data_IF_546176402923
#
_entry.id   IF_546176402923
#
_cell.length_a   1.000
_cell.length_b   1.000
_cell.length_c   1.000
_cell.angle_alpha   90.00
_cell.angle_beta   90.00
_cell.angle_gamma   90.00
#
_symmetry.space_group_name_H-M   'P 1'
#
loop_
_entity.id
_entity.type
_entity.pdbx_description
1 polymer ?
#
# COMPACT_ATOMS: atom_id res chain seq x y z
N UNK A 1 22.29 -34.66 -0.87
CA UNK A 1 21.72 -33.50 0.15
C UNK A 1 22.86 -32.41 -0.04
N UNK A 2 22.46 -31.70 -0.95
CA UNK A 2 23.36 -30.20 -0.76
C UNK A 2 22.17 -29.31 -0.74
N UNK A 3 23.23 -28.67 0.13
CA UNK A 3 22.31 -27.07 0.14
C UNK A 3 22.30 -25.95 -1.04
N UNK A 4 21.37 -26.21 -2.17
CA UNK A 4 21.10 -24.77 -2.83
C UNK A 4 20.97 -23.42 -2.12
N UNK A 5 21.88 -22.36 -1.99
CA UNK A 5 22.01 -21.47 -1.16
C UNK A 5 21.49 -20.28 -2.22
N UNK A 6 20.79 -19.33 -1.99
CA UNK A 6 19.87 -18.19 -2.45
C UNK A 6 20.86 -17.45 -3.24
N UNK A 7 22.07 -18.04 -3.28
CA UNK A 7 23.02 -17.20 -4.84
C UNK A 7 22.47 -17.38 -5.97
N UNK A 8 22.38 -18.31 -6.55
CA UNK A 8 22.00 -19.13 -7.81
C UNK A 8 20.46 -18.43 -8.32
N UNK A 9 19.93 -17.44 -7.58
CA UNK A 9 18.99 -16.51 -8.68
C UNK A 9 19.73 -15.05 -9.10
N UNK A 10 21.03 -15.12 -8.57
CA UNK A 10 21.68 -13.53 -9.10
C UNK A 10 22.89 -13.65 -10.36
N UNK A 11 23.38 -14.93 -10.67
CA UNK A 11 24.34 -15.25 -10.88
C UNK A 11 24.47 -15.12 -12.90
N UNK A 12 23.25 -15.61 -13.32
CA UNK A 12 22.65 -15.96 -14.48
C UNK A 12 22.31 -14.99 -15.34
N UNK A 13 22.11 -13.65 -14.73
CA UNK A 13 22.17 -12.25 -15.09
C UNK A 13 22.26 -11.58 -16.39
N UNK A 14 23.89 -11.77 -16.96
CA UNK A 14 24.87 -11.73 -17.91
C UNK A 14 24.55 -12.30 -19.37
N UNK A 15 23.29 -11.80 -19.93
CA UNK A 15 23.55 -11.87 -21.91
C UNK A 15 22.57 -10.66 -21.96
N UNK A 16 22.53 -11.06 -23.23
CA UNK A 16 22.64 -9.15 -23.41
C UNK A 16 21.86 -8.24 -23.51
N UNK A 17 21.68 -7.28 -22.44
CA UNK A 17 20.47 -6.64 -22.15
C UNK A 17 21.05 -4.65 -22.35
N UNK A 18 21.93 -4.63 -23.10
CA UNK A 18 22.50 -3.17 -23.17
C UNK A 18 21.87 -1.91 -24.13
N UNK A 19 20.32 -2.93 -24.31
CA UNK A 19 19.09 -2.09 -25.14
C UNK A 19 18.05 -2.00 -24.06
N UNK A 20 17.78 -2.39 -22.79
CA UNK A 20 16.30 -2.32 -22.08
C UNK A 20 16.46 -1.14 -20.84
N UNK A 21 15.82 -0.54 -20.70
CA UNK A 21 16.09 -0.28 -19.40
C UNK A 21 15.36 -1.01 -18.40
N UNK A 22 16.20 -0.68 -16.96
CA UNK A 22 16.38 -1.44 -15.77
C UNK A 22 15.18 -0.10 -15.21
N UNK A 23 13.65 -0.80 -14.99
CA UNK A 23 12.71 -0.19 -13.91
C UNK A 23 12.57 -1.33 -12.99
N UNK A 24 12.71 0.00 -11.52
CA UNK A 24 12.69 -1.13 -10.10
C UNK A 24 12.03 -0.01 -9.30
N UNK A 25 10.50 -0.82 -9.02
CA UNK A 25 9.42 -0.66 -8.24
C UNK A 25 9.50 -1.12 -6.66
N UNK A 26 9.43 0.07 -5.45
CA UNK A 26 8.94 -0.62 -4.27
C UNK A 26 7.89 0.28 -3.85
N UNK A 27 7.12 -0.83 -3.27
CA UNK A 27 5.95 -0.40 -2.27
C UNK A 27 5.97 0.60 -1.20
N UNK A 28 5.15 0.96 -0.16
CA UNK A 28 5.29 1.62 0.58
C UNK A 28 5.86 1.60 1.69
N UNK A 29 6.49 2.78 1.92
CA UNK A 29 7.78 2.53 2.85
C UNK A 29 7.24 3.35 4.74
N UNK A 30 6.76 2.77 5.54
CA UNK A 30 6.69 3.56 6.40
C UNK A 30 7.28 3.85 7.62
N UNK A 31 8.21 3.01 7.28
CA UNK A 31 9.36 2.72 8.70
C UNK A 31 10.75 2.39 8.16
N UNK A 32 12.31 2.83 8.21
CA UNK A 32 13.31 2.39 7.81
C UNK A 32 13.54 1.39 8.71
N UNK A 33 13.68 0.21 8.06
CA UNK A 33 14.52 -0.85 8.48
C UNK A 33 15.56 -1.20 8.44
N UNK A 34 16.59 -1.91 9.22
CA UNK A 34 17.94 -2.20 9.08
C UNK A 34 17.55 -3.28 7.68
N UNK A 35 16.87 -3.90 7.02
CA UNK A 35 16.49 -4.97 6.32
C UNK A 35 16.26 -4.18 5.07
N UNK A 36 15.14 -2.84 5.19
CA UNK A 36 15.09 -2.06 3.77
C UNK A 36 16.36 -1.43 3.47
N UNK A 37 17.65 -0.74 4.44
CA UNK A 37 18.86 -0.51 4.06
C UNK A 37 19.50 -1.33 3.76
N UNK A 38 19.62 -2.14 4.19
CA UNK A 38 20.39 -3.42 3.49
C UNK A 38 20.39 -3.82 2.06
N UNK A 39 18.99 -4.03 1.71
CA UNK A 39 18.27 -3.97 0.41
C UNK A 39 18.28 -2.51 -0.31
N UNK A 40 18.88 -1.38 0.08
CA UNK A 40 18.95 -0.52 -0.68
C UNK A 40 20.28 -0.35 -1.07
N UNK A 41 21.36 -0.93 -0.10
CA UNK A 41 22.65 -0.77 -0.35
C UNK A 41 22.59 -1.93 -1.24
N UNK A 42 22.08 -3.30 -1.67
CA UNK A 42 22.35 -4.06 -2.65
C UNK A 42 21.69 -3.69 -4.12
N UNK A 43 20.97 -2.82 -3.62
CA UNK A 43 20.24 -1.78 -5.47
C UNK A 43 21.66 -0.96 -5.83
N UNK A 44 22.39 -0.43 -4.73
CA UNK A 44 23.20 0.43 -5.10
C UNK A 44 24.65 -0.36 -5.71
N UNK A 45 24.65 -1.76 -5.29
CA UNK A 45 25.63 -2.47 -6.09
C UNK A 45 25.57 -2.83 -7.50
N UNK A 46 24.02 -2.68 -8.10
CA UNK A 46 23.73 -3.14 -9.16
C UNK A 46 22.48 -1.97 -9.42
N UNK A 47 22.81 -1.13 -9.87
CA UNK A 47 21.65 -0.16 -9.67
C UNK A 47 21.02 0.32 -11.12
N UNK A 48 19.43 0.54 -10.97
CA UNK A 48 18.40 0.21 -11.93
C UNK A 48 18.73 1.86 -12.44
N UNK A 49 18.23 1.77 -13.96
CA UNK A 49 17.91 3.25 -14.32
C UNK A 49 17.17 4.62 -13.68
N UNK A 50 15.58 3.72 -13.08
CA UNK A 50 14.75 4.39 -12.70
C UNK A 50 14.28 3.51 -11.49
N UNK A 51 14.13 4.23 -10.60
CA UNK A 51 14.17 3.54 -9.32
C UNK A 51 12.40 4.42 -8.85
N UNK A 52 11.39 3.37 -8.84
CA UNK A 52 9.75 4.18 -8.41
C UNK A 52 9.30 3.69 -7.12
N UNK A 53 9.43 4.54 -5.90
CA UNK A 53 8.81 4.57 -5.16
C UNK A 53 6.43 4.53 -5.12
N UNK A 54 6.45 3.49 -4.94
CA UNK A 54 4.63 3.51 -5.51
C UNK A 54 3.23 4.17 -4.07
N UNK A 55 4.40 4.91 -3.19
CA UNK A 55 3.22 5.14 -2.10
C UNK A 55 4.06 5.88 -0.83
N UNK A 56 3.47 5.97 0.05
CA UNK A 56 3.74 6.22 1.19
C UNK A 56 5.37 6.25 1.61
N UNK A 57 5.75 7.53 1.56
CA UNK A 57 7.05 7.76 1.90
C UNK A 57 6.94 9.60 2.66
N UNK A 58 7.65 9.00 4.15
CA UNK A 58 7.79 8.24 4.79
C UNK A 58 7.59 8.74 6.21
N UNK A 59 7.08 7.44 7.08
CA UNK A 59 6.08 7.49 8.49
C UNK A 59 7.09 7.28 9.40
N UNK A 60 6.89 7.35 10.59
CA UNK A 60 7.67 6.77 11.68
C UNK A 60 7.72 5.55 12.38
N UNK A 61 8.62 5.20 12.76
CA UNK A 61 8.03 4.02 13.60
C UNK A 61 7.02 3.88 15.15
N UNK A 62 7.18 5.03 15.66
CA UNK A 62 6.13 4.78 16.57
C UNK A 62 4.61 4.98 16.00
N UNK A 63 4.21 5.77 14.93
CA UNK A 63 2.87 6.21 14.59
C UNK A 63 3.05 4.30 13.78
N UNK A 64 3.43 3.63 13.13
CA UNK A 64 3.51 2.40 12.88
C UNK A 64 3.14 1.36 13.72
N UNK A 65 3.80 1.49 14.93
CA UNK A 65 3.48 0.43 16.17
C UNK A 65 2.36 0.64 16.56
N UNK A 66 2.07 2.06 16.87
CA UNK A 66 0.46 2.13 17.15
C UNK A 66 -0.60 2.04 16.73
N UNK A 67 0.08 2.03 14.93
CA UNK A 67 -1.50 1.45 14.16
C UNK A 67 -1.59 0.27 13.96
N UNK A 68 -0.07 -0.58 14.10
CA UNK A 68 -0.16 -1.96 13.93
C UNK A 68 -1.19 -2.33 15.45
N UNK A 69 -0.84 -2.05 16.55
CA UNK A 69 -1.37 -2.05 17.85
C UNK A 69 -2.73 -1.91 17.83
N UNK A 70 -3.41 -0.81 17.12
CA UNK A 70 -4.94 -0.43 17.15
C UNK A 70 -5.25 -1.60 16.84
N UNK A 71 -4.81 -1.77 15.20
CA UNK A 71 -5.72 -2.88 13.77
C UNK A 71 -5.41 -4.31 14.77
N UNK A 72 -4.74 -4.67 14.79
CA UNK A 72 -4.50 -6.05 15.39
C UNK A 72 -4.79 -6.30 16.72
N UNK A 73 -4.82 -5.58 17.66
CA UNK A 73 -4.80 -5.75 19.14
C UNK A 73 -6.33 -5.71 19.11
N UNK A 74 -6.71 -4.50 18.56
CA UNK A 74 -8.46 -4.08 19.05
C UNK A 74 -9.40 -3.89 18.09
N UNK A 75 -9.35 -3.11 17.11
CA UNK A 75 -10.24 -2.23 16.23
C UNK A 75 -10.90 -3.49 15.25
N UNK A 76 -9.59 -4.69 14.59
CA UNK A 76 -10.55 -5.12 13.70
C UNK A 76 -11.20 -6.49 14.16
N UNK A 77 -10.98 -6.78 15.20
CA UNK A 77 -11.32 -7.90 16.70
C UNK A 77 -12.78 -7.55 17.01
N UNK A 78 -12.73 -6.18 17.51
CA UNK A 78 -13.96 -5.64 18.24
C UNK A 78 -15.41 -5.21 17.08
N UNK A 79 -14.41 -4.47 16.02
CA UNK A 79 -15.46 -3.79 15.22
C UNK A 79 -15.88 -5.12 14.25
N UNK A 80 -15.10 -5.56 13.19
CA UNK A 80 -15.38 -6.45 12.18
C UNK A 80 -16.14 -7.56 12.64
N UNK A 81 -15.32 -8.18 14.02
CA UNK A 81 -15.75 -9.88 14.39
C UNK A 81 -17.20 -9.97 15.09
N UNK A 82 -17.50 -8.77 16.43
CA UNK A 82 -18.18 -8.58 17.14
C UNK A 82 -18.63 -7.40 17.20
N UNK A 83 -19.20 -6.72 15.36
CA UNK A 83 -19.96 -6.09 15.14
C UNK A 83 -20.21 -4.79 16.22
N UNK A 84 -19.22 -4.36 17.33
CA UNK A 84 -18.94 -3.59 17.66
C UNK A 84 -19.14 -1.66 16.63
N UNK A 85 -19.75 -0.94 17.21
CA UNK A 85 -20.10 0.50 16.25
C UNK A 85 -20.83 0.11 15.11
N UNK A 86 -21.59 -0.83 14.95
CA UNK A 86 -22.04 -1.28 13.78
C UNK A 86 -23.72 -1.06 13.77
N UNK A 87 -24.39 -1.00 12.64
CA UNK A 87 -26.05 -0.84 13.01
C UNK A 87 -27.18 -2.07 13.24
N UNK A 88 -26.17 -2.99 13.04
CA UNK A 88 -26.47 -4.41 14.20
C UNK A 88 -26.02 -4.65 15.58
N UNK A 89 -25.34 -4.17 16.04
CA UNK A 89 -24.27 -4.27 17.13
C UNK A 89 -25.68 -4.76 18.30
N UNK A 90 -25.45 -5.90 18.55
CA UNK A 90 -25.84 -6.89 19.91
C UNK A 90 -24.95 -6.26 21.10
N UNK A 91 -25.62 -6.07 22.06
CA UNK A 91 -25.36 -6.19 23.47
C UNK A 91 -24.05 -7.07 23.59
N UNK A 92 -23.23 -6.81 24.04
CA UNK A 92 -21.79 -8.22 24.95
C UNK A 92 -21.64 -7.05 25.79
N UNK A 93 -21.24 -8.47 26.96
CA UNK A 93 -21.09 -8.18 28.31
C UNK A 93 -19.56 -7.77 28.44
N UNK A 94 -18.88 -6.96 29.62
CA UNK A 94 -17.97 -6.82 30.00
C UNK A 94 -16.85 -7.64 29.76
N UNK A 95 -17.14 -8.58 30.78
CA UNK A 95 -16.29 -10.33 30.62
C UNK A 95 -16.40 -10.83 29.74
N UNK A 96 -17.27 -10.97 28.35
CA UNK A 96 -17.30 -11.90 27.17
C UNK A 96 -16.34 -10.79 26.47
N UNK A 97 -16.31 -9.33 26.30
CA UNK A 97 -15.67 -8.76 25.72
C UNK A 97 -14.20 -8.33 26.07
N UNK A 98 -13.79 -8.73 26.57
CA UNK A 98 -12.29 -8.71 27.57
C UNK A 98 -11.59 -9.76 27.54
N UNK A 99 -12.28 -10.89 27.53
CA UNK A 99 -11.86 -12.52 26.89
C UNK A 99 -11.99 -13.00 25.88
N UNK A 100 -12.82 -12.08 24.75
CA UNK A 100 -12.67 -12.48 23.40
C UNK A 100 -11.32 -12.41 22.62
N UNK A 101 -10.70 -13.88 22.47
CA UNK A 101 -9.69 -13.56 21.41
C UNK A 101 -9.61 -13.58 19.86
N UNK A 102 -10.92 -14.00 19.47
CA UNK A 102 -11.28 -13.83 17.91
C UNK A 102 -10.21 -14.17 16.99
N UNK A 103 -10.57 -14.34 15.62
CA UNK A 103 -9.44 -14.75 14.36
C UNK A 103 -8.86 -13.91 14.59
N UNK A 104 -7.08 -14.80 14.18
CA UNK A 104 -5.74 -14.26 14.02
C UNK A 104 -5.22 -13.14 14.76
N UNK A 105 -5.37 -13.42 16.38
CA UNK A 105 -4.72 -12.77 17.02
C UNK A 105 -3.10 -12.11 17.20
N UNK A 106 -2.95 -10.90 17.42
CA UNK A 106 -1.41 -10.81 17.27
C UNK A 106 -0.11 -11.78 18.25
N UNK A 107 -0.86 -12.35 19.15
CA UNK A 107 0.07 -13.57 20.00
C UNK A 107 -1.34 -14.58 20.18
N UNK A 108 -0.63 -16.04 19.93
CA UNK A 108 -1.59 -16.87 20.69
C UNK A 108 -2.26 -16.89 21.64
N UNK A 109 -3.82 -16.77 21.77
CA UNK A 109 -4.72 -16.90 22.96
C UNK A 109 -4.45 -15.21 23.27
N UNK A 110 -4.44 -14.15 22.94
CA UNK A 110 -4.08 -12.87 22.95
C UNK A 110 -6.01 -12.54 23.50
N UNK A 111 -6.18 -11.72 24.19
CA UNK A 111 -7.52 -11.54 24.29
C UNK A 111 -7.88 -10.21 24.58
N UNK A 112 -9.00 -9.39 23.76
CA UNK A 112 -9.51 -8.18 23.53
C UNK A 112 -8.84 -7.51 24.30
N UNK A 113 -9.19 -7.80 26.03
CA UNK A 113 -8.54 -6.74 26.79
C UNK A 113 -7.14 -6.63 27.20
N UNK A 114 -6.46 -7.93 27.09
CA UNK A 114 -4.41 -8.25 27.12
C UNK A 114 -4.16 -7.01 26.09
N UNK A 115 -4.70 -7.00 24.45
CA UNK A 115 -4.71 -6.61 23.60
C UNK A 115 -4.48 -5.15 23.59
N UNK A 116 -5.80 -4.21 24.19
CA UNK A 116 -5.96 -3.10 24.88
C UNK A 116 -5.16 -2.58 25.83
N UNK A 117 -4.62 -3.60 26.85
CA UNK A 117 -3.72 -3.12 27.80
C UNK A 117 -2.40 -2.84 27.25
N UNK A 118 -2.15 -3.85 26.14
CA UNK A 118 -0.46 -3.42 25.83
C UNK A 118 -0.59 -2.70 25.19
N UNK A 119 -2.17 -2.20 24.21
CA UNK A 119 -1.92 -0.69 23.74
C UNK A 119 -2.05 0.44 24.28
N UNK A 120 -3.13 0.35 25.76
CA UNK A 120 -2.69 1.63 26.59
C UNK A 120 -1.69 1.73 26.75
N UNK A 121 -0.46 0.63 27.12
CA UNK A 121 1.04 0.86 28.01
C UNK A 121 1.22 1.67 26.60
N UNK A 122 1.79 1.18 25.48
CA UNK A 122 2.09 1.49 24.47
C UNK A 122 2.13 3.38 24.62
N UNK A 123 0.78 3.73 24.75
CA UNK A 123 0.17 4.79 24.77
C UNK A 123 0.73 5.37 25.65
N UNK A 124 1.09 4.97 27.05
CA UNK A 124 1.58 5.93 28.51
C UNK A 124 2.99 5.69 28.06
N UNK A 125 3.71 5.05 27.33
CA UNK A 125 5.51 4.95 26.78
C UNK A 125 5.30 6.13 26.00
N UNK A 126 4.60 6.54 24.53
CA UNK A 126 4.40 7.62 23.96
C UNK A 126 4.13 9.03 25.01
N UNK A 127 3.64 8.89 26.12
CA UNK A 127 3.34 9.82 26.94
C UNK A 127 4.57 10.46 28.00
N UNK A 128 5.78 9.60 27.67
CA UNK A 128 6.60 9.87 28.50
C UNK A 128 7.16 8.85 29.47
N UNK A 129 6.10 7.77 29.90
CA UNK A 129 6.48 6.78 31.08
C UNK A 129 7.63 5.51 30.44
N UNK A 130 8.23 5.47 31.39
CA UNK A 130 9.27 4.29 31.08
C UNK A 130 8.66 2.78 30.70
N UNK A 131 8.88 2.27 30.06
CA UNK A 131 8.15 0.80 29.54
C UNK A 131 7.29 0.18 30.66
N UNK A 132 8.40 -0.36 32.05
CA UNK A 132 7.69 -0.99 33.06
C UNK A 132 6.63 -0.46 33.58
N UNK A 133 6.82 1.01 33.70
CA UNK A 133 5.81 1.51 34.69
C UNK A 133 4.51 1.83 33.98
N UNK A 134 4.64 2.40 32.53
CA UNK A 134 3.75 1.87 31.00
C UNK A 134 3.04 0.95 31.69
N UNK A 135 3.48 -0.13 31.48
CA UNK A 135 2.52 -1.49 31.32
C UNK A 135 1.91 -1.83 32.96
N UNK A 136 2.52 -1.28 33.86
CA UNK A 136 2.17 -1.53 35.21
C UNK A 136 1.13 -0.20 35.43
N UNK A 137 0.96 0.70 35.06
CA UNK A 137 -0.32 1.59 34.96
C UNK A 137 -1.58 1.18 33.99
N UNK A 138 -0.72 0.56 32.60
CA UNK A 138 -2.05 0.02 32.27
C UNK A 138 -2.84 -1.53 32.60
N UNK A 139 -1.94 -2.31 33.19
CA UNK A 139 -3.02 -3.59 33.98
C UNK A 139 -3.41 -2.89 35.41
N UNK A 140 -3.00 -1.86 36.03
CA UNK A 140 -3.91 -1.28 37.02
C UNK A 140 -5.34 -0.98 36.61
N UNK A 141 -5.92 -0.51 35.46
CA UNK A 141 -6.86 0.21 34.25
C UNK A 141 -7.75 -1.15 34.77
N UNK A 142 -9.09 0.06 35.60
CA UNK A 142 -10.26 -1.53 35.71
C UNK A 142 -10.94 -2.12 34.64
N UNK A 143 -11.22 -3.73 35.03
CA UNK A 143 -12.23 -3.81 33.55
C UNK A 143 -13.00 -3.25 32.97
N UNK A 144 -13.94 -2.47 33.64
CA UNK A 144 -14.52 -1.52 33.23
C UNK A 144 -14.10 -0.67 31.96
N UNK A 145 -13.01 -0.21 32.68
CA UNK A 145 -12.37 1.54 32.04
C UNK A 145 -11.78 0.62 30.26
N UNK A 146 -11.46 -1.05 30.62
CA UNK A 146 -10.79 -1.51 29.51
C UNK A 146 -11.72 -1.53 28.90
N UNK A 147 -13.54 -2.37 28.88
CA UNK A 147 -14.00 -2.34 27.99
C UNK A 147 -14.81 -1.55 27.37
N UNK A 148 -14.47 -0.14 27.82
CA UNK A 148 -15.71 1.05 27.94
C UNK A 148 -14.14 1.44 26.51
N UNK A 149 -12.64 1.76 26.80
CA UNK A 149 -11.95 1.82 25.52
C UNK A 149 -11.93 1.08 24.13
N UNK A 150 -12.04 -0.33 24.34
CA UNK A 150 -12.32 -1.16 23.41
C UNK A 150 -13.41 -0.86 22.86
N UNK A 151 -14.37 -0.45 23.24
CA UNK A 151 -16.04 0.10 22.46
C UNK A 151 -15.45 1.34 21.34
N UNK A 152 -14.47 1.73 22.78
CA UNK A 152 -14.64 3.62 22.05
C UNK A 152 -13.78 3.34 20.93
N UNK A 153 -12.90 2.89 20.68
CA UNK A 153 -11.70 2.20 19.95
C UNK A 153 -12.72 1.88 18.52
N UNK A 154 -13.43 0.94 18.78
CA UNK A 154 -14.22 0.10 17.54
C UNK A 154 -15.14 1.11 16.85
N UNK A 155 -15.69 1.73 17.43
CA UNK A 155 -16.71 2.79 17.16
C UNK A 155 -16.27 3.75 16.07
N UNK A 156 -15.04 4.20 15.92
CA UNK A 156 -14.19 4.83 15.01
C UNK A 156 -14.55 4.61 13.84
N UNK A 157 -14.46 5.49 12.51
CA UNK A 157 -14.08 5.05 11.04
C UNK A 157 -13.09 4.48 11.01
N UNK A 158 -11.76 4.89 11.49
CA UNK A 158 -10.50 4.20 11.23
C UNK A 158 -9.11 5.04 12.06
N UNK A 159 -7.86 4.67 11.83
CA UNK A 159 -7.00 4.93 12.98
C UNK A 159 -6.85 6.25 12.94
N UNK A 160 -7.01 6.82 12.25
CA UNK A 160 -6.45 8.40 12.54
C UNK A 160 -7.43 9.36 13.20
N UNK A 161 -8.76 9.05 12.98
CA UNK A 161 -9.96 9.35 14.10
C UNK A 161 -10.09 9.31 15.64
N UNK A 162 -9.54 7.64 15.52
CA UNK A 162 -8.91 7.69 17.06
C UNK A 162 -7.66 8.31 17.79
N UNK A 163 -6.54 8.21 16.56
CA UNK A 163 -5.48 9.07 17.70
C UNK A 163 -5.60 10.02 17.60
N UNK A 164 -6.05 11.22 16.77
CA UNK A 164 -6.76 12.28 16.93
C UNK A 164 -7.32 12.66 18.80
N UNK A 165 -8.16 11.49 18.89
CA UNK A 165 -8.55 11.88 20.36
C UNK A 165 -7.02 11.66 21.63
N UNK A 166 -6.08 11.34 21.24
CA UNK A 166 -5.03 11.06 22.08
C UNK A 166 -4.49 11.96 22.83
N UNK A 167 -3.39 11.94 23.82
CA UNK A 167 -2.97 13.64 24.45
C UNK A 167 -1.83 13.62 23.27
N UNK A 168 -2.30 15.00 23.27
CA UNK A 168 -0.81 15.94 22.44
C UNK A 168 0.06 15.26 22.49
N UNK A 169 1.02 14.82 23.53
CA UNK A 169 2.38 14.27 23.90
C UNK A 169 2.40 13.23 22.75
N UNK A 170 1.41 12.16 22.96
CA UNK A 170 1.58 11.22 21.90
C UNK A 170 1.59 11.01 20.35
N UNK A 171 0.05 12.08 20.06
CA UNK A 171 0.61 12.85 18.59
C UNK A 171 2.02 13.29 18.29
N UNK A 172 2.14 14.14 19.44
CA UNK A 172 3.42 14.42 19.07
C UNK A 172 5.26 13.62 18.67
N UNK A 173 4.70 12.69 19.82
CA UNK A 173 5.40 11.45 18.95
C UNK A 173 5.81 10.59 18.34
N UNK A 174 4.30 10.65 17.91
CA UNK A 174 4.28 9.79 16.47
C UNK A 174 4.39 10.51 15.22
N UNK A 175 4.99 11.73 15.46
CA UNK A 175 5.43 12.81 14.26
C UNK A 175 7.12 13.62 14.67
N UNK A 176 7.45 12.80 15.47
CA UNK A 176 8.52 13.52 16.25
C UNK A 176 9.55 12.72 14.70
N UNK A 177 9.54 11.69 14.69
CA UNK A 177 10.89 10.79 13.84
C UNK A 177 10.64 10.87 12.66
N UNK A 178 9.76 11.60 11.86
CA UNK A 178 9.35 11.55 10.15
C UNK A 178 10.71 12.04 9.78
N UNK A 179 11.26 13.80 10.30
CA UNK A 179 12.14 14.10 9.42
C UNK A 179 13.79 13.24 9.37
N UNK A 180 13.98 12.58 10.75
CA UNK A 180 14.95 11.49 10.86
C UNK A 180 14.66 10.34 10.17
N UNK A 181 13.95 9.62 9.72
CA UNK A 181 13.48 8.68 8.89
C UNK A 181 13.62 9.43 7.52
N UNK A 182 13.08 10.09 7.35
CA UNK A 182 12.95 10.77 5.47
C UNK A 182 14.74 11.04 5.79
N UNK A 183 15.09 11.90 6.06
CA UNK A 183 17.11 11.65 5.93
C UNK A 183 17.65 10.53 6.16
N UNK A 184 17.68 9.51 6.82
CA UNK A 184 17.79 8.24 6.75
C UNK A 184 17.70 7.32 5.11
N UNK A 185 16.78 7.25 4.23
CA UNK A 185 15.72 7.00 3.20
C UNK A 185 17.13 8.07 2.46
N UNK A 186 16.71 9.46 2.51
CA UNK A 186 17.43 10.16 1.61
C UNK A 186 19.25 9.61 1.35
N UNK A 187 19.77 9.76 2.67
CA UNK A 187 21.37 9.24 2.76
C UNK A 187 21.52 7.88 2.22
N UNK A 188 20.74 6.99 2.04
CA UNK A 188 20.53 5.64 2.08
C UNK A 188 20.43 5.64 -0.05
N UNK A 189 19.81 6.35 -0.39
CA UNK A 189 19.46 6.64 -2.11
C UNK A 189 20.35 7.50 -2.63
N UNK A 190 21.72 8.34 -1.91
CA UNK A 190 22.68 9.43 -2.64
C UNK A 190 23.71 8.44 -3.05
N UNK A 191 24.23 6.91 -3.00
CA UNK A 191 24.76 5.84 -4.25
C UNK A 191 23.97 5.80 -5.05
N UNK A 192 22.52 5.57 -4.67
CA UNK A 192 21.88 4.91 -6.12
C UNK A 192 22.25 6.01 -7.29
N UNK A 193 21.64 7.54 -6.60
CA UNK A 193 21.34 8.58 -7.36
C UNK A 193 23.29 9.03 -8.41
N UNK A 194 23.86 9.10 -7.26
CA UNK A 194 25.30 8.78 -7.70
C UNK A 194 25.77 7.90 -8.95
N UNK A 195 24.95 6.64 -9.28
CA UNK A 195 25.32 5.86 -9.78
C UNK A 195 24.33 6.29 -11.40
N UNK A 196 23.45 7.28 -11.20
CA UNK A 196 22.49 7.92 -12.59
C UNK A 196 21.43 7.10 -12.31
N UNK A 197 20.73 6.36 -11.20
CA UNK A 197 19.34 6.61 -11.44
C UNK A 197 18.92 7.59 -10.68
N UNK A 198 17.72 7.84 -11.93
CA UNK A 198 16.42 8.28 -11.32
C UNK A 198 15.30 7.84 -10.73
N UNK A 199 15.53 8.46 -9.26
CA UNK A 199 14.79 8.08 -8.14
C UNK A 199 13.25 9.09 -7.74
N UNK A 200 12.40 8.10 -8.32
CA UNK A 200 10.78 8.95 -8.37
C UNK A 200 10.32 8.53 -7.18
N UNK A 201 9.47 8.91 -6.66
CA UNK A 201 8.38 9.07 -5.73
C UNK A 201 6.51 9.23 -6.11
N UNK A 202 6.08 8.69 -6.10
CA UNK A 202 4.50 8.54 -6.10
C UNK A 202 3.50 8.87 -5.07
N UNK A 203 2.88 10.09 -4.71
CA UNK A 203 2.53 10.01 -3.18
C UNK A 203 1.66 9.48 -3.06
N UNK A 204 1.42 8.52 -1.93
CA UNK A 204 0.64 8.35 -1.64
C UNK A 204 -0.39 9.24 -0.07
N UNK A 205 -1.32 8.43 0.03
CA UNK A 205 -2.17 9.13 1.15
C UNK A 205 -1.84 10.11 2.31
N UNK A 206 -0.59 9.07 2.93
CA UNK A 206 0.21 9.77 3.86
C UNK A 206 1.19 10.95 3.72
N UNK A 207 1.50 11.09 2.70
CA UNK A 207 1.91 12.04 1.44
C UNK A 207 1.82 13.39 1.72
N UNK A 208 0.60 13.55 1.50
CA UNK A 208 0.23 14.91 1.81
C UNK A 208 -0.46 15.58 3.32
N UNK A 209 0.96 16.14 3.82
CA UNK A 209 1.05 16.93 5.02
C UNK A 209 -0.25 17.68 6.04
N UNK A 210 -0.90 18.45 4.65
CA UNK A 210 -1.89 19.11 5.04
C UNK A 210 -3.15 18.26 5.61
N UNK A 211 -3.67 17.44 4.61
CA UNK A 211 -4.83 16.33 4.79
C UNK A 211 -4.08 15.56 6.26
N UNK A 212 -2.74 15.22 6.44
CA UNK A 212 -2.45 14.27 7.57
C UNK A 212 -2.34 15.14 8.63
N UNK A 213 -1.85 16.09 8.98
CA UNK A 213 -2.09 17.44 10.15
C UNK A 213 -3.94 17.59 10.53
N UNK A 214 -4.82 17.27 9.37
CA UNK A 214 -6.23 17.32 9.51
C UNK A 214 -6.34 15.84 10.12
N UNK A 215 -5.93 14.68 9.76
CA UNK A 215 -6.93 13.50 10.14
C UNK A 215 -6.14 12.55 10.87
N UNK A 216 -5.01 13.15 11.31
CA UNK A 216 -4.34 12.27 12.32
C UNK A 216 -3.81 12.88 13.30
N UNK A 217 -3.25 13.66 13.54
CA UNK A 217 -2.33 14.20 14.38
C UNK A 217 -2.85 15.70 14.65
N UNK A 218 -3.41 16.54 14.21
CA UNK A 218 -4.29 17.60 14.62
C UNK A 218 -3.71 18.40 13.93
N UNK A 219 -4.20 19.83 13.84
CA UNK A 219 -4.13 21.10 13.12
C UNK A 219 -2.26 22.06 13.97
N UNK A 220 -2.25 21.84 15.26
CA UNK A 220 -1.59 22.07 16.81
C UNK A 220 -0.35 21.25 16.32
N UNK A 221 -0.32 20.69 15.75
CA UNK A 221 1.34 19.35 15.76
C UNK A 221 1.79 19.81 14.62
N UNK A 222 3.19 19.83 14.30
CA UNK A 222 4.33 20.40 13.73
C UNK A 222 4.33 19.09 12.92
N UNK A 223 4.41 18.74 11.41
CA UNK A 223 4.33 17.36 11.04
C UNK A 223 5.57 17.65 9.87
N UNK A 224 6.33 17.23 9.67
CA UNK A 224 7.63 17.57 9.08
C UNK A 224 7.22 17.12 7.34
N UNK A 225 6.85 17.89 6.69
CA UNK A 225 6.93 17.69 4.98
C UNK A 225 7.85 17.02 4.18
N UNK A 226 8.23 15.83 4.01
CA UNK A 226 8.70 14.98 3.56
C UNK A 226 8.75 15.69 1.77
N UNK A 227 8.19 16.36 1.08
CA UNK A 227 7.59 16.45 -0.01
C UNK A 227 8.86 17.42 -0.40
N UNK A 228 8.60 18.93 -0.09
CA UNK A 228 9.76 19.45 -0.34
C UNK A 228 11.39 19.27 0.21
N UNK A 229 11.18 18.31 1.14
CA UNK A 229 12.98 17.64 1.63
C UNK A 229 13.25 16.80 0.61
N UNK A 230 12.54 16.48 -0.17
CA UNK A 230 12.74 14.85 -1.04
C UNK A 230 13.63 15.49 -2.72
N UNK A 231 12.09 16.51 -3.05
CA UNK A 231 12.65 17.58 -4.66
C UNK A 231 13.89 18.38 -3.85
N UNK A 232 14.60 19.00 -2.85
CA UNK A 232 15.73 19.26 -2.34
C UNK A 232 16.67 18.45 -2.60
N UNK A 233 16.67 16.85 -2.11
CA UNK A 233 17.90 16.13 -2.72
C UNK A 233 17.70 15.57 -3.78
N UNK A 234 17.07 15.95 -4.87
CA UNK A 234 17.20 15.91 -6.03
C UNK A 234 16.65 14.80 -6.90
N UNK A 235 15.38 14.14 -5.77
CA UNK A 235 14.00 13.05 -5.87
C UNK A 235 13.34 13.55 -6.55
N UNK A 236 12.64 13.11 -7.57
CA UNK A 236 11.67 13.71 -8.26
C UNK A 236 10.09 13.19 -7.27
N UNK A 237 9.32 14.02 -7.20
CA UNK A 237 7.93 13.76 -6.54
C UNK A 237 6.49 13.93 -7.03
N UNK A 238 5.98 12.99 -7.38
CA UNK A 238 4.70 13.32 -8.72
C UNK A 238 3.59 13.08 -7.46
N UNK A 239 3.40 14.22 -6.72
CA UNK A 239 2.09 14.97 -6.39
C UNK A 239 1.03 15.22 -7.06
N UNK A 240 0.74 15.15 -8.41
CA UNK A 240 -0.37 15.11 -9.50
C UNK A 240 0.44 13.80 -10.47
N UNK A 241 -0.69 13.47 -11.02
CA UNK A 241 -0.77 12.20 -12.41
C UNK A 241 0.36 12.86 -13.42
N UNK A 242 1.23 12.04 -13.49
CA UNK A 242 3.09 12.54 -14.44
C UNK A 242 3.14 11.52 -15.10
N UNK A 243 3.55 11.51 -16.19
CA UNK A 243 4.04 10.46 -16.99
C UNK A 243 5.67 10.79 -17.15
N UNK A 244 6.69 9.22 -16.79
CA UNK A 244 7.55 9.14 -16.86
C UNK A 244 7.92 8.05 -18.84
N UNK A 245 8.38 9.05 -19.87
CA UNK A 245 9.17 8.13 -20.42
C UNK A 245 10.66 7.70 -20.20
N UNK A 246 10.92 6.56 -20.48
CA UNK A 246 12.40 5.71 -20.98
C UNK A 246 12.03 5.31 -21.87
N UNK A 247 13.37 4.58 -22.02
CA UNK A 247 13.79 3.97 -23.24
C UNK A 247 13.06 2.97 -23.57
N UNK A 248 12.45 2.40 -22.97
CA UNK A 248 11.06 1.29 -23.20
C UNK A 248 9.93 0.86 -22.88
N UNK A 249 9.22 2.12 -22.26
CA UNK A 249 8.53 2.37 -21.18
C UNK A 249 8.12 3.59 -20.72
N UNK A 250 6.43 4.07 -20.82
CA UNK A 250 6.08 5.07 -20.53
C UNK A 250 5.37 4.44 -18.68
N UNK A 251 5.67 5.07 -18.20
CA UNK A 251 5.42 4.96 -16.16
C UNK A 251 4.41 6.07 -16.37
N UNK A 252 2.72 5.56 -16.43
CA UNK A 252 2.25 6.71 -15.73
C UNK A 252 1.92 6.84 -14.25
N UNK A 253 2.61 7.78 -13.15
CA UNK A 253 2.02 7.82 -12.02
C UNK A 253 0.62 8.61 -11.69
N UNK A 254 0.07 7.85 -10.84
CA UNK A 254 -1.23 8.14 -10.24
C UNK A 254 -1.30 8.58 -8.72
N UNK A 255 -0.87 9.51 -8.25
CA UNK A 255 -1.00 9.69 -6.74
C UNK A 255 -2.38 10.04 -6.15
N UNK A 256 -2.36 9.12 -4.66
CA UNK A 256 -3.36 9.17 -4.54
C UNK A 256 -4.72 10.13 -3.77
N UNK A 257 -3.93 11.35 -4.04
CA UNK A 257 -4.77 12.51 -3.19
C UNK A 257 -5.83 13.04 -5.07
N UNK A 258 -4.19 12.94 -5.22
CA UNK A 258 -4.96 13.28 -6.87
C UNK A 258 -6.19 12.18 -7.44
N UNK A 259 -6.17 11.06 -7.27
CA UNK A 259 -7.20 10.66 -7.78
C UNK A 259 -8.67 10.53 -6.85
N UNK A 260 -8.13 11.00 -5.45
CA UNK A 260 -9.41 11.32 -4.52
C UNK A 260 -10.14 12.93 -4.44
N UNK A 261 -9.38 13.59 -5.75
CA UNK A 261 -9.67 15.01 -5.70
C UNK A 261 -9.97 15.01 -7.52
N UNK A 262 -9.84 13.95 -7.94
CA UNK A 262 -10.11 13.72 -9.31
C UNK A 262 -10.95 14.59 -10.15
N UNK A 263 -10.40 15.54 -11.51
CA UNK A 263 -11.38 16.02 -12.48
C UNK A 263 -11.54 15.47 -13.86
N UNK A 264 -12.28 15.08 -14.07
CA UNK A 264 -12.46 14.24 -15.51
C UNK A 264 -12.02 15.19 -16.46
N UNK A 265 -12.05 16.10 -16.71
CA UNK A 265 -11.78 16.88 -17.81
C UNK A 265 -10.63 16.65 -18.18
N UNK A 266 -9.36 16.14 -17.02
CA UNK A 266 -7.85 15.67 -17.25
C UNK A 266 -7.45 14.20 -17.90
N UNK A 267 -8.54 13.31 -17.92
CA UNK A 267 -8.22 11.70 -18.29
C UNK A 267 -8.26 11.90 -19.71
N UNK A 268 -9.12 12.36 -20.62
CA UNK A 268 -9.11 12.52 -22.28
C UNK A 268 -7.78 12.84 -22.64
N UNK A 269 -7.09 14.43 -22.06
CA UNK A 269 -5.72 14.55 -22.07
C UNK A 269 -4.79 14.07 -21.95
N UNK A 270 -4.85 12.97 -21.05
CA UNK A 270 -3.74 12.36 -20.18
C UNK A 270 -4.00 11.05 -21.07
N UNK A 271 -4.71 10.86 -21.70
CA UNK A 271 -5.31 9.45 -23.03
C UNK A 271 -4.45 9.50 -24.27
N UNK A 272 -4.90 10.82 -24.82
CA UNK A 272 -4.39 11.83 -25.84
C UNK A 272 -2.73 11.47 -25.52
N UNK A 273 -2.52 11.72 -25.07
CA UNK A 273 -0.40 12.22 -24.51
C UNK A 273 -0.28 10.86 -24.29
N UNK A 274 -0.85 9.88 -23.82
CA UNK A 274 -0.36 8.20 -23.66
C UNK A 274 -0.81 7.42 -24.97
N UNK A 275 -1.69 7.68 -25.94
CA UNK A 275 -1.35 7.21 -27.34
C UNK A 275 -0.72 7.77 -27.95
N UNK A 276 -0.43 8.94 -27.73
CA UNK A 276 0.66 9.79 -29.03
C UNK A 276 1.83 9.29 -28.82
N UNK A 277 2.39 9.20 -27.46
CA UNK A 277 3.57 8.67 -26.98
C UNK A 277 3.97 7.41 -26.93
N UNK A 278 2.91 6.39 -26.68
CA UNK A 278 3.00 4.94 -26.51
C UNK A 278 2.41 4.50 -27.94
N UNK A 279 1.94 5.20 -29.00
CA UNK A 279 1.95 4.67 -29.81
C UNK A 279 2.61 5.25 -31.71
N UNK A 280 3.07 6.23 -31.43
CA UNK A 280 4.13 7.04 -32.28
C UNK A 280 5.32 6.19 -33.14
N UNK A 281 5.66 5.51 -31.86
CA UNK A 281 7.04 4.54 -32.60
C UNK A 281 6.31 3.68 -33.00
N UNK A 282 5.95 2.96 -34.74
CA UNK A 282 5.08 2.14 -35.26
C UNK A 282 6.20 0.81 -35.03
N UNK A 283 7.50 1.15 -34.69
CA UNK A 283 8.37 0.11 -34.79
C UNK A 283 9.19 -0.50 -33.48
N UNK A 284 8.57 -0.09 -32.33
CA UNK A 284 9.20 -0.38 -31.21
C UNK A 284 8.56 0.38 -30.21
N UNK A 285 6.97 -0.24 -29.91
CA UNK A 285 6.35 0.32 -28.83
C UNK A 285 6.65 0.46 -27.62
N UNK A 286 5.99 1.12 -26.60
CA UNK A 286 6.72 1.60 -25.07
C UNK A 286 5.99 0.41 -24.54
N UNK A 287 6.62 -0.24 -23.84
CA UNK A 287 5.49 -0.53 -22.52
C UNK A 287 4.41 0.45 -21.67
N UNK A 288 3.26 0.88 -21.67
CA UNK A 288 2.56 1.39 -21.03
C UNK A 288 2.32 0.99 -19.18
N UNK A 289 2.76 1.29 -18.18
CA UNK A 289 2.94 0.88 -16.78
C UNK A 289 2.10 1.82 -15.94
N UNK A 290 0.95 1.79 -15.52
CA UNK A 290 0.40 2.67 -14.85
C UNK A 290 0.64 2.03 -12.93
N UNK A 291 1.57 3.30 -12.63
CA UNK A 291 1.70 3.31 -11.30
C UNK A 291 0.76 4.08 -10.91
N UNK A 292 0.00 3.34 -9.13
CA UNK A 292 -1.25 4.19 -9.13
C UNK A 292 -1.33 3.77 -7.61
N UNK A 293 -0.86 4.27 -6.51
CA UNK A 293 -0.59 4.25 -4.91
C UNK A 293 -1.83 3.21 -4.47
N UNK A 294 -3.63 3.78 -5.42
CA UNK A 294 -5.07 3.01 -4.46
C UNK A 294 -4.98 1.57 -5.14
N UNK A 295 -5.64 0.96 -4.80
CA UNK A 295 -5.61 -0.80 -5.65
C UNK A 295 -6.77 -0.54 -6.50
N UNK A 296 -7.20 -1.36 -7.32
CA UNK A 296 -8.01 -0.85 -8.45
C UNK A 296 -9.18 -1.81 -8.37
N UNK A 297 -9.08 -3.24 -7.35
CA UNK A 297 -9.97 -3.59 -6.75
C UNK A 297 -9.37 -4.52 -5.62
N UNK A 298 -10.36 -4.20 -4.38
CA UNK A 298 -10.07 -4.03 -3.02
C UNK A 298 -10.57 -5.49 -2.37
N UNK A 299 -11.28 -6.05 -3.37
CA UNK A 299 -11.91 -7.85 -3.27
C UNK A 299 -11.31 -8.95 -3.14
N UNK A 300 -9.72 -8.55 -4.00
CA UNK A 300 -8.84 -9.32 -4.28
C UNK A 300 -8.19 -9.43 -3.16
N UNK A 301 -8.15 -8.85 -1.68
CA UNK A 301 -7.24 -8.55 -1.00
C UNK A 301 -8.27 -9.66 0.71
N UNK A 302 -9.38 -10.17 0.26
CA UNK A 302 -10.62 -10.32 1.03
C UNK A 302 -11.06 -9.75 2.10
N UNK A 303 -11.13 -8.47 1.78
CA UNK A 303 -11.35 -7.48 2.79
C UNK A 303 -12.73 -7.45 2.44
N UNK A 304 -13.62 -7.16 3.78
CA UNK A 304 -15.04 -6.99 3.16
C UNK A 304 -15.66 -5.74 2.99
N UNK A 305 -16.68 -5.40 2.42
CA UNK A 305 -16.54 -3.94 2.11
C UNK A 305 -16.60 -2.66 3.11
N UNK A 306 -16.11 -1.66 2.71
CA UNK A 306 -15.82 -0.82 3.86
C UNK A 306 -16.73 -0.32 4.36
N UNK A 307 -16.83 -0.18 5.48
CA UNK A 307 -17.77 0.93 6.51
C UNK A 307 -18.45 2.21 5.59
N UNK A 308 -19.23 2.33 5.29
CA UNK A 308 -19.51 4.01 5.00
C UNK A 308 -18.80 5.05 4.86
N UNK A 309 -17.61 5.39 6.06
CA UNK A 309 -17.18 6.30 5.87
C UNK A 309 -15.46 6.39 5.27
N UNK A 310 -15.95 5.10 4.45
CA UNK A 310 -14.50 5.02 3.35
C UNK A 310 -14.90 5.65 2.04
N UNK A 311 -15.48 6.91 1.79
CA UNK A 311 -15.75 7.58 0.70
C UNK A 311 -14.56 7.87 -0.53
N UNK A 312 -13.51 8.32 0.53
CA UNK A 312 -12.38 8.69 -0.35
C UNK A 312 -11.84 7.63 -1.19
N UNK A 313 -11.49 6.66 -0.67
CA UNK A 313 -11.24 5.06 -1.21
C UNK A 313 -11.88 4.42 -2.23
N UNK A 314 -13.38 4.79 -1.86
CA UNK A 314 -14.32 4.45 -3.18
C UNK A 314 -14.19 4.83 -4.45
N UNK A 315 -14.16 6.82 -4.04
CA UNK A 315 -13.72 7.39 -5.46
C UNK A 315 -12.34 7.21 -5.92
N UNK A 316 -11.26 6.62 -5.16
CA UNK A 316 -10.03 6.84 -5.72
C UNK A 316 -10.08 4.77 -6.70
N UNK A 317 -10.89 4.36 -5.86
CA UNK A 317 -10.74 3.23 -6.96
C UNK A 317 -11.71 2.86 -7.81
N UNK A 318 -12.56 4.12 -8.22
CA UNK A 318 -13.68 4.70 -9.87
C UNK A 318 -12.80 5.18 -10.37
N UNK A 319 -11.93 6.26 -9.79
CA UNK A 319 -11.31 7.36 -10.45
C UNK A 319 -10.02 7.04 -10.96
N UNK A 320 -9.41 5.53 -10.49
CA UNK A 320 -8.66 4.73 -11.28
C UNK A 320 -9.25 4.13 -12.07
N UNK A 321 -10.63 3.00 -12.22
CA UNK A 321 -11.09 2.19 -12.79
C UNK A 321 -10.92 3.19 -14.24
N UNK A 322 -11.52 4.44 -14.07
CA UNK A 322 -11.49 5.01 -15.24
C UNK A 322 -10.42 5.56 -16.24
N UNK A 323 -9.35 5.64 -15.51
CA UNK A 323 -7.91 5.97 -15.87
C UNK A 323 -7.69 4.70 -16.72
N UNK A 324 -7.56 3.58 -16.06
CA UNK A 324 -6.96 2.32 -17.22
C UNK A 324 -7.65 2.03 -17.78
N UNK A 325 -9.27 2.21 -17.83
CA UNK A 325 -9.89 2.15 -18.90
C UNK A 325 -9.97 2.77 -20.60
N UNK A 326 -9.59 4.20 -19.54
CA UNK A 326 -9.09 5.00 -21.29
C UNK A 326 -7.85 4.89 -21.36
N UNK A 327 -6.52 4.59 -20.74
CA UNK A 327 -5.40 4.25 -20.63
C UNK A 327 -5.30 2.75 -21.57
N UNK A 328 -5.93 1.99 -21.18
CA UNK A 328 -5.71 0.34 -21.28
C UNK A 328 -4.19 0.33 -21.37
N UNK A 329 -3.11 0.61 -19.71
CA UNK A 329 -1.97 -0.21 -19.92
C UNK A 329 -1.92 -1.57 -20.54
N UNK A 330 -0.46 -1.94 -19.89
CA UNK A 330 0.04 -3.41 -20.23
C UNK A 330 0.04 -4.46 -19.18
N UNK A 331 0.54 -2.53 -17.77
CA UNK A 331 0.30 -3.42 -16.67
C UNK A 331 0.02 -2.03 -15.28
N UNK A 332 -0.98 -2.93 -14.47
CA UNK A 332 -0.76 -1.84 -13.31
C UNK A 332 -0.45 -2.32 -12.21
N UNK A 333 0.71 -1.42 -11.70
CA UNK A 333 1.27 -1.38 -10.13
C UNK A 333 0.37 -0.77 -8.83
N UNK A 334 0.31 -1.09 -8.29
CA UNK A 334 -0.11 -0.58 -6.50
C UNK A 334 0.36 -0.94 -5.66
N UNK A 335 0.81 -0.93 -4.32
CA UNK A 335 1.23 -0.36 -2.85
C UNK A 335 0.30 -0.77 -2.06
N UNK A 336 -0.95 -0.04 -2.12
CA UNK A 336 -1.18 0.08 -0.65
C UNK A 336 -2.32 -0.81 0.10
N UNK A 337 -2.47 -1.74 -0.49
CA UNK A 337 -3.19 -2.86 0.51
C UNK A 337 -1.73 -3.30 1.10
N UNK A 338 -1.38 -3.14 2.09
CA UNK A 338 -0.50 -3.82 2.95
C UNK A 338 -0.63 -4.63 3.43
N UNK A 339 -1.55 -5.71 2.94
CA UNK A 339 -2.10 -7.17 3.35
C UNK A 339 -1.87 -7.84 1.71
N UNK A 340 -1.44 -8.70 2.10
CA UNK A 340 -0.87 -10.39 0.72
C UNK A 340 -2.26 -10.30 0.39
N UNK A 341 -1.99 -10.62 -0.94
CA UNK A 341 -3.25 -11.34 -1.51
C UNK A 341 -3.84 -12.52 -1.01
N UNK A 342 -4.77 -12.86 -1.12
CA UNK A 342 -5.22 -13.99 -0.66
C UNK A 342 -5.94 -14.98 -1.65
N UNK A 343 -6.35 -15.96 -1.73
CA UNK A 343 -7.75 -16.75 -2.08
C UNK A 343 -8.90 -16.74 -1.27
N UNK A 344 -9.97 -17.03 -2.53
CA UNK A 344 -11.39 -17.76 -1.52
C UNK A 344 -11.54 -17.95 -0.21
N UNK A 345 -10.37 -18.81 -0.12
CA UNK A 345 -10.54 -19.25 1.28
C UNK A 345 -9.72 -18.73 2.44
N UNK A 346 -8.93 -17.54 1.95
CA UNK A 346 -8.31 -16.19 2.73
C UNK A 346 -6.52 -16.89 2.94
N UNK A 347 -6.62 -18.04 2.14
CA UNK A 347 -4.92 -18.42 2.43
C UNK A 347 -4.20 -17.41 1.23
N UNK A 348 -3.40 -16.71 2.30
CA UNK A 348 -2.28 -16.16 1.50
C UNK A 348 -1.29 -16.43 0.40
N UNK A 349 -1.30 -15.76 -0.99
CA UNK A 349 -0.79 -15.86 -2.28
C UNK A 349 0.87 -15.59 -2.06
N UNK A 350 1.12 -16.06 -3.24
CA UNK A 350 3.10 -15.83 -3.32
C UNK A 350 2.85 -14.24 -3.43
N UNK A 351 3.83 -13.55 -2.87
CA UNK A 351 4.06 -12.18 -2.97
C UNK A 351 4.33 -11.67 -4.66
N UNK A 352 4.78 -12.70 -5.38
CA UNK A 352 5.17 -12.55 -6.80
C UNK A 352 3.84 -12.39 -7.49
N UNK A 353 2.58 -13.34 -6.65
CA UNK A 353 1.22 -13.20 -7.95
C UNK A 353 0.79 -12.24 -8.48
N UNK A 354 0.58 -11.80 -9.71
CA UNK A 354 -0.20 -11.01 -10.70
C UNK A 354 -1.17 -11.31 -10.82
N UNK A 355 -2.83 -10.66 -10.90
CA UNK A 355 -3.93 -11.11 -11.59
C UNK A 355 -4.23 -10.15 -12.87
N UNK A 356 -5.27 -10.16 -13.33
CA UNK A 356 -6.21 -9.35 -14.17
C UNK A 356 -7.45 -8.90 -14.13
N UNK A 357 -7.65 -7.46 -14.68
CA UNK A 357 -8.82 -6.56 -14.51
C UNK A 357 -8.97 -6.67 -16.48
N UNK A 358 -10.37 -6.79 -16.10
CA UNK A 358 -11.66 -6.97 -17.32
C UNK A 358 -12.09 -5.27 -17.38
N UNK A 359 -11.68 -4.48 -17.75
CA UNK A 359 -12.69 -2.82 -18.05
C UNK A 359 -13.75 -3.73 -19.20
N UNK A 360 -14.85 -3.08 -18.49
CA UNK A 360 -15.97 -2.80 -19.61
C UNK A 360 -15.99 -2.40 -20.65
N UNK A 361 -17.25 -2.99 -21.65
CA UNK A 361 -17.14 -2.32 -23.13
C UNK A 361 -18.26 -1.31 -23.08
N UNK A 362 -18.43 -0.86 -21.56
CA UNK A 362 -19.68 0.19 -21.37
C UNK A 362 -19.13 1.21 -20.98
N UNK A 363 -18.07 1.18 -20.34
CA UNK A 363 -16.71 2.40 -20.32
C UNK A 363 -17.55 2.26 -18.19
N UNK A 364 -16.24 2.77 -17.50
CA UNK A 364 -16.36 3.43 -16.23
C UNK A 364 -16.05 1.98 -15.44
N UNK A 365 -16.56 0.76 -15.44
CA UNK A 365 -16.84 -0.36 -14.96
C UNK A 365 -15.44 -1.15 -14.93
N UNK A 366 -14.67 -1.89 -13.69
CA UNK A 366 -13.54 -2.87 -13.83
C UNK A 366 -13.60 -3.75 -13.15
N UNK A 367 -13.69 -4.73 -13.42
CA UNK A 367 -13.91 -6.39 -12.73
C UNK A 367 -12.34 -7.43 -12.87
N UNK A 368 -12.21 -7.79 -11.80
CA UNK A 368 -11.55 -9.25 -11.69
C UNK A 368 -11.67 -9.81 -12.82
N UNK A 369 -10.74 -10.32 -13.54
CA UNK A 369 -10.91 -11.36 -14.36
C UNK A 369 -11.84 -12.51 -14.21
N UNK A 370 -11.80 -12.95 -12.26
CA UNK A 370 -11.72 -14.44 -11.75
C UNK A 370 -13.49 -13.71 -11.12
N UNK A 371 -14.10 -12.87 -11.52
CA UNK A 371 -15.46 -12.74 -10.71
C UNK A 371 -16.36 -12.49 -12.21
N UNK A 372 -15.33 -11.95 -13.39
CA UNK A 372 -16.23 -12.14 -14.75
C UNK A 372 -16.35 -13.57 -15.58
N UNK A 373 -15.30 -14.65 -14.98
CA UNK A 373 -15.87 -16.03 -15.33
C UNK A 373 -16.41 -16.52 -14.70
N UNK A 374 -17.05 -15.98 -13.20
CA UNK A 374 -18.37 -16.14 -12.56
C UNK A 374 -19.34 -16.05 -12.69
N UNK A 375 -19.75 -15.08 -13.23
CA UNK A 375 -20.64 -14.08 -13.71
C UNK A 375 -20.95 -14.71 -15.23
N UNK A 376 -20.15 -15.41 -15.99
CA UNK A 376 -20.62 -15.62 -17.32
C UNK A 376 -20.97 -14.35 -18.44
N UNK A 377 -20.10 -13.43 -18.08
CA UNK A 377 -20.57 -12.08 -18.75
C UNK A 377 -19.35 -11.39 -19.59
N UNK A 378 -19.86 -11.36 -21.04
CA UNK A 378 -19.16 -11.62 -22.24
C UNK A 378 -18.71 -9.90 -22.50
N UNK A 379 -19.05 -9.38 -21.95
CA UNK A 379 -19.02 -7.27 -22.39
C UNK A 379 -17.84 -6.63 -21.90
N UNK A 380 -16.31 -7.49 -21.93
CA UNK A 380 -14.83 -7.14 -21.59
C UNK A 380 -13.88 -7.05 -22.77
N UNK A 381 -13.15 -5.92 -22.06
CA UNK A 381 -12.31 -5.83 -23.36
C UNK A 381 -11.14 -6.75 -22.84
N UNK A 382 -9.44 -6.20 -23.69
CA UNK A 382 -8.27 -6.69 -23.19
C UNK A 382 -7.80 -6.78 -22.06
N UNK A 383 -7.16 -8.41 -21.54
CA UNK A 383 -6.90 -8.62 -20.02
C UNK A 383 -5.48 -7.53 -19.65
N UNK A 384 -5.84 -6.88 -18.52
CA UNK A 384 -4.66 -5.58 -18.07
C UNK A 384 -3.78 -6.50 -17.10
N UNK A 385 -2.95 -6.70 -16.91
CA UNK A 385 -2.18 -7.34 -16.01
C UNK A 385 -2.05 -5.85 -14.44
N UNK A 386 -1.94 -6.91 -13.79
CA UNK A 386 -2.01 -5.98 -12.07
C UNK A 386 -1.03 -6.77 -11.44
N UNK A 387 0.26 -6.16 -10.65
CA UNK A 387 1.35 -6.40 -9.96
C UNK A 387 0.93 -5.67 -8.83
N UNK A 388 0.74 -6.35 -7.15
CA UNK A 388 0.84 -5.74 -6.25
C UNK A 388 1.98 -5.71 -5.72
N UNK A 389 2.40 -4.78 -5.51
CA UNK A 389 3.67 -4.53 -4.68
C UNK A 389 3.81 -4.29 -2.99
N UNK A 390 4.05 -5.78 -2.31
CA UNK A 390 3.76 -5.46 -0.53
C UNK A 390 5.05 -4.39 0.07
N UNK A 391 4.04 -4.67 1.15
CA UNK A 391 5.01 -3.12 1.98
C UNK A 391 6.54 -3.76 2.04
N UNK A 392 7.46 -2.76 1.96
CA UNK A 392 8.91 -2.48 1.96
C UNK A 392 9.44 -3.71 1.03
N UNK A 393 8.33 -4.21 0.69
CA UNK A 393 9.45 -5.09 -1.00
C UNK A 393 9.67 -4.85 -2.41
N UNK A 394 11.00 -5.07 -2.63
CA UNK A 394 11.34 -4.80 -4.24
C UNK A 394 10.11 -5.41 -5.50
N UNK A 395 9.76 -4.92 -5.80
CA UNK A 395 9.43 -5.54 -7.42
C UNK A 395 10.25 -5.16 -8.19
N UNK A 396 11.27 -6.45 -9.02
CA UNK A 396 12.05 -6.17 -9.82
C UNK A 396 11.17 -6.40 -10.73
N UNK A 397 10.68 -5.47 -12.12
CA UNK A 397 10.30 -5.87 -13.43
C UNK A 397 11.58 -6.45 -13.87
N UNK A 398 11.77 -7.52 -13.87
CA UNK A 398 12.73 -9.08 -14.55
C UNK A 398 11.82 -9.95 -15.33
N UNK A 399 10.79 -9.56 -15.63
CA UNK A 399 10.02 -10.86 -16.84
C UNK A 399 10.51 -10.41 -18.25
N UNK A 400 11.10 -10.97 -18.88
CA UNK A 400 11.38 -11.29 -20.26
C UNK A 400 9.67 -11.30 -20.87
N UNK A 401 9.03 -10.19 -21.61
CA UNK A 401 8.21 -11.09 -22.30
C UNK A 401 8.47 -11.89 -23.62
N UNK A 402 8.53 -12.86 -23.09
CA UNK A 402 8.65 -14.22 -24.21
C UNK A 402 7.39 -15.05 -24.49
N UNK A 403 6.18 -14.40 -24.07
CA UNK A 403 5.47 -14.93 -23.89
C UNK A 403 4.23 -14.48 -24.36
N UNK A 404 4.08 -14.49 -25.65
CA UNK A 404 2.99 -13.94 -26.78
C UNK A 404 1.49 -14.10 -25.60
N UNK A 405 0.90 -12.81 -25.82
CA UNK A 405 -0.45 -13.16 -24.61
C UNK A 405 -1.52 -13.69 -25.61
N UNK A 406 -0.83 -14.51 -26.76
CA UNK A 406 -1.79 -15.34 -27.47
C UNK A 406 -2.35 -16.51 -26.72
N UNK A 407 -3.49 -16.09 -25.94
CA UNK A 407 -4.81 -17.03 -25.35
C UNK A 407 -5.10 -18.21 -26.21
N UNK A 408 -4.50 -19.70 -26.10
CA UNK A 408 -5.18 -20.64 -26.53
C UNK A 408 -6.03 -21.08 -25.91
N UNK A 409 -7.49 -21.05 -25.95
CA UNK A 409 -8.89 -21.64 -25.08
C UNK A 409 -8.37 -23.33 -25.41
N UNK A 410 -7.91 -23.71 -23.86
CA UNK A 410 -8.46 -25.36 -23.92
C UNK A 410 -8.32 -25.08 -22.05
N UNK A 411 -9.67 -25.00 -21.65
CA UNK A 411 -10.44 -25.99 -21.17
C UNK A 411 -9.61 -26.39 -19.58
N UNK A 412 -9.19 -25.51 -18.80
CA UNK A 412 -9.26 -25.79 -17.35
C UNK A 412 -9.41 -24.61 -16.75
N UNK A 413 -10.49 -24.31 -15.42
CA UNK A 413 -10.99 -23.54 -14.48
C UNK A 413 -10.50 -23.03 -13.30
N UNK A 414 -8.70 -22.17 -13.85
CA UNK A 414 -8.26 -22.10 -12.70
C UNK A 414 -7.66 -20.27 -13.61
N UNK A 415 -7.96 -19.12 -12.93
CA UNK A 415 -7.29 -17.71 -13.08
C UNK A 415 -5.96 -18.44 -13.76
N UNK A 416 -5.50 -17.72 -14.71
CA UNK A 416 -4.52 -17.36 -15.20
C UNK A 416 -3.02 -16.32 -14.54
N UNK A 417 -2.84 -17.37 -13.56
CA UNK A 417 -1.90 -17.09 -13.01
C UNK A 417 -0.01 -17.13 -13.62
N UNK A 418 0.37 -15.90 -14.04
CA UNK A 418 1.75 -16.03 -14.63
C UNK A 418 2.97 -15.94 -13.24
N UNK A 419 3.19 -17.25 -13.62
CA UNK A 419 4.53 -17.50 -12.46
C UNK A 419 5.53 -16.35 -12.86
#
# INVERSE_FOLDING_TARGET
>A
MSASTNADLFDNFIDPWEKCDRLMFIGCVHAITDEFLWLLKRVADNPPHYLFFGGDVTGSQPFEHLKTLFYECVFNRAHNQLGIGTPNEKPIADEELLNFVGHCPRKPDQTLGAGLLELMGYVYELSGMFPIEAMTKANQTSQREVAGAIRNAAKRDYFGSWHLELPREVRQATAADIEAEAKKLAEALKPIQAAGTKVIMVGGNWDNVENNRQENWGKHIDVFDTVPFYRRQGITFHDKIAITETATALVVSAPYWELACYDHESVERLAEAVKYVGRSNNWNPKTVILLAHGEPNWEVHNLRSPVPSQQARQTVIENLGEIIAVLEPDEVIYPHQHNPLADARGQRLPSRTKYMLLPSAEGNEIKCAIDVVRTKDRHYTSAIMVSYLPFQRLGVLNIPLDVDPRIKPHGQRDPVYVF
#
